data_IF_153872116190
#
_entry.id   IF_153872116190
#
_cell.length_a   1.000
_cell.length_b   1.000
_cell.length_c   1.000
_cell.angle_alpha   90.00
_cell.angle_beta   90.00
_cell.angle_gamma   90.00
#
_symmetry.space_group_name_H-M   'P 1'
#
loop_
_entity.id
_entity.type
_entity.pdbx_description
1 polymer ?
#
# COMPACT_ATOMS: atom_id res chain seq x y z
N UNK A 1 -2.98 -0.25 -3.24
CA UNK A 1 -2.73 -2.40 -2.98
C UNK A 1 -3.11 -2.15 -1.63
N UNK A 2 -2.73 -1.40 -0.49
CA UNK A 2 -3.41 -1.75 0.69
C UNK A 2 -4.68 -1.62 1.01
N UNK A 3 -5.35 -1.08 0.34
CA UNK A 3 -7.17 -0.14 -0.20
C UNK A 3 -7.30 -1.61 -0.22
N UNK A 4 -7.05 -2.05 -1.88
CA UNK A 4 -7.76 -2.97 -2.97
C UNK A 4 -7.93 -4.09 -1.88
N UNK A 5 -6.45 -4.65 -1.18
CA UNK A 5 -6.68 -5.83 -0.56
C UNK A 5 -7.71 -5.54 0.35
N UNK A 6 -7.63 -4.82 1.92
CA UNK A 6 -8.55 -4.66 2.45
C UNK A 6 -10.45 -4.98 1.96
N UNK A 7 -10.56 -3.93 0.87
CA UNK A 7 -12.09 -4.37 -0.15
C UNK A 7 -12.24 -5.65 -0.31
N UNK A 8 -11.17 -6.21 -0.95
CA UNK A 8 -11.16 -7.90 -1.24
C UNK A 8 -11.50 -8.60 -0.40
N UNK A 9 -11.10 -8.64 0.87
CA UNK A 9 -11.49 -9.38 1.93
C UNK A 9 -12.36 -9.22 2.80
N UNK A 10 -12.89 -8.00 2.31
CA UNK A 10 -14.29 -7.34 3.48
C UNK A 10 -15.41 -7.72 2.25
N UNK A 11 -15.10 -8.50 1.21
CA UNK A 11 -16.44 -8.26 -0.37
C UNK A 11 -17.29 -7.09 -0.51
N UNK A 12 -15.91 -5.92 -0.65
CA UNK A 12 -16.59 -4.36 -0.81
C UNK A 12 -16.44 -4.24 -2.21
N UNK A 13 -17.76 -4.33 -3.36
CA UNK A 13 -17.31 -3.84 -4.71
C UNK A 13 -16.79 -2.62 -4.73
N UNK A 14 -15.89 -2.59 -5.90
CA UNK A 14 -15.10 -1.24 -6.09
C UNK A 14 -14.54 -1.30 -7.60
N UNK A 15 -14.75 0.04 -8.10
CA UNK A 15 -14.20 0.72 -9.26
C UNK A 15 -12.95 0.97 -9.30
N UNK A 16 -11.90 0.97 -9.91
CA UNK A 16 -10.50 1.32 -10.07
C UNK A 16 -10.46 2.70 -11.19
N UNK A 17 -10.05 4.12 -10.80
CA UNK A 17 -9.27 4.87 -11.62
C UNK A 17 -8.61 5.07 -11.14
N UNK A 18 -7.69 4.72 -12.56
CA UNK A 18 -6.22 4.47 -12.65
C UNK A 18 -5.52 6.24 -12.85
N UNK A 19 -4.78 6.71 -12.22
CA UNK A 19 -4.41 7.84 -12.64
C UNK A 19 -2.86 7.80 -12.90
N UNK A 20 -2.28 8.87 -13.95
CA UNK A 20 -1.28 8.48 -14.41
C UNK A 20 -0.46 9.41 -13.74
N UNK A 21 1.05 9.08 -13.37
CA UNK A 21 2.05 10.08 -12.48
C UNK A 21 1.97 11.50 -12.38
N UNK A 22 1.93 12.21 -13.70
CA UNK A 22 2.26 12.89 -14.37
C UNK A 22 0.74 13.99 -13.88
N UNK A 23 -0.58 13.75 -13.71
CA UNK A 23 -1.40 14.24 -13.47
C UNK A 23 -1.94 14.30 -11.91
N UNK A 24 -1.29 13.12 -11.00
CA UNK A 24 -1.82 13.30 -9.56
C UNK A 24 -0.94 14.15 -8.65
N UNK A 25 -0.42 15.36 -9.50
CA UNK A 25 -0.69 16.92 -8.38
C UNK A 25 -1.57 17.92 -9.44
N UNK A 26 -2.57 17.18 -10.12
CA UNK A 26 -3.69 18.61 -11.15
C UNK A 26 -5.03 18.23 -10.87
N UNK A 27 -5.98 19.33 -11.48
CA UNK A 27 -7.26 18.88 -11.80
C UNK A 27 -7.16 17.23 -12.53
N UNK A 28 -9.04 16.95 -12.56
CA UNK A 28 -9.38 16.77 -11.24
C UNK A 28 -9.10 16.04 -9.45
N UNK A 29 -8.05 15.42 -9.83
CA UNK A 29 -7.60 14.61 -8.57
C UNK A 29 -6.81 15.58 -7.78
N UNK A 30 -6.63 16.57 -7.42
CA UNK A 30 -6.17 17.56 -6.08
C UNK A 30 -7.50 18.41 -6.02
N UNK A 31 -8.61 18.11 -6.45
CA UNK A 31 -10.01 18.44 -5.82
C UNK A 31 -10.88 17.39 -4.62
N UNK A 32 -10.21 15.77 -5.09
CA UNK A 32 -10.34 14.51 -4.60
C UNK A 32 -9.55 14.50 -3.38
N UNK A 33 -8.44 14.65 -3.73
CA UNK A 33 -7.08 14.55 -2.48
C UNK A 33 -6.36 15.52 -2.55
N UNK A 34 -6.32 16.41 -1.48
CA UNK A 34 -5.53 17.64 -1.74
C UNK A 34 -3.78 17.53 -1.79
N UNK A 35 -3.92 16.49 -1.14
CA UNK A 35 -2.06 15.93 -1.41
C UNK A 35 -1.77 15.65 -2.30
N UNK A 36 -2.36 15.37 -3.66
CA UNK A 36 -2.39 14.73 -4.80
C UNK A 36 -1.16 13.34 -4.30
N UNK A 37 -1.34 12.68 -3.42
CA UNK A 37 -1.17 10.90 -3.93
C UNK A 37 -2.02 10.02 -3.67
N UNK A 38 -1.61 9.13 -4.29
CA UNK A 38 -2.67 7.90 -4.07
C UNK A 38 -2.91 7.04 -2.58
N UNK A 39 -3.48 6.46 -2.28
CA UNK A 39 -4.75 6.06 -2.91
C UNK A 39 -5.75 7.43 -1.90
N UNK A 40 -6.94 7.65 -2.98
CA UNK A 40 -7.99 8.47 -2.45
C UNK A 40 -9.30 7.43 -3.08
N UNK A 41 -10.10 7.72 -2.26
CA UNK A 41 -11.62 7.19 -2.40
C UNK A 41 -13.03 7.73 -2.54
N UNK A 42 -13.71 7.41 -3.22
CA UNK A 42 -14.95 8.12 -2.76
C UNK A 42 -15.98 7.10 -2.74
N UNK A 43 -16.77 7.06 -2.11
CA UNK A 43 -18.03 5.85 -1.14
C UNK A 43 -19.31 6.75 -1.68
N UNK A 44 -19.84 6.34 -2.73
CA UNK A 44 -21.20 6.39 -2.84
C UNK A 44 -22.36 6.01 -2.14
N UNK A 45 -21.84 5.20 -1.40
CA UNK A 45 -23.27 4.70 -0.26
C UNK A 45 -23.62 5.60 0.85
N UNK A 46 -22.27 6.35 0.90
CA UNK A 46 -22.23 7.64 2.68
C UNK A 46 -21.75 8.72 1.84
N UNK A 47 -21.66 9.02 0.41
CA UNK A 47 -21.14 10.68 0.46
C UNK A 47 -19.67 10.86 1.13
N UNK A 48 -18.77 10.01 1.43
CA UNK A 48 -17.69 10.57 1.91
C UNK A 48 -16.45 10.55 0.39
N UNK A 49 -15.76 11.41 0.63
CA UNK A 49 -13.94 11.12 -0.31
C UNK A 49 -13.59 11.60 0.75
N UNK A 50 -12.45 10.71 0.72
CA UNK A 50 -10.93 10.98 1.71
C UNK A 50 -9.46 10.11 0.92
N UNK A 51 -8.37 10.54 1.32
CA UNK A 51 -7.54 10.80 0.73
C UNK A 51 -6.32 9.60 2.07
N UNK A 52 -5.25 9.43 2.20
CA UNK A 52 -4.97 8.80 3.47
C UNK A 52 -5.30 7.17 3.53
N UNK A 53 -4.30 6.03 3.25
CA UNK A 53 -4.32 4.31 3.35
C UNK A 53 -5.29 4.13 4.81
N UNK A 54 -3.87 4.92 5.64
CA UNK A 54 -5.01 4.79 7.18
C UNK A 54 -6.40 5.27 7.40
N UNK A 55 -6.55 6.24 7.06
CA UNK A 55 -8.10 7.14 7.12
C UNK A 55 -8.78 5.80 6.53
N UNK A 56 -8.68 5.79 5.68
CA UNK A 56 -9.66 5.06 4.60
C UNK A 56 -9.57 3.38 5.11
N UNK A 57 -8.39 2.64 5.56
CA UNK A 57 -8.75 1.43 6.37
C UNK A 57 -9.36 1.68 7.80
N UNK A 58 -9.60 2.82 8.39
CA UNK A 58 -10.27 3.60 9.68
C UNK A 58 -11.73 3.10 8.96
N UNK A 59 -11.88 4.08 8.12
CA UNK A 59 -13.16 4.39 7.76
C UNK A 59 -14.13 2.95 7.08
N UNK A 60 -13.01 2.35 6.12
CA UNK A 60 -13.60 0.83 5.69
C UNK A 60 -13.94 -0.14 7.10
N UNK A 61 -13.30 -0.75 8.29
CA UNK A 61 -13.43 -1.16 8.77
C UNK A 61 -15.07 -0.63 9.94
N UNK A 62 -14.98 0.74 10.28
CA UNK A 62 -16.35 1.61 10.63
C UNK A 62 -17.16 1.32 9.95
N UNK A 63 -17.30 1.15 8.95
CA UNK A 63 -18.18 0.97 7.60
C UNK A 63 -19.03 -0.69 7.44
N UNK A 64 -17.92 -1.16 7.34
CA UNK A 64 -18.15 -2.11 6.12
C UNK A 64 -17.61 -3.88 7.17
N UNK A 65 -16.78 -3.35 7.77
CA UNK A 65 -16.89 -4.95 8.98
C UNK A 65 -17.81 -4.73 9.75
N UNK A 66 -18.95 -5.18 9.62
CA UNK A 66 -20.27 -4.99 10.44
C UNK A 66 -19.89 -6.35 11.33
N UNK A 67 -19.62 -7.14 11.34
CA UNK A 67 -19.12 -8.23 11.42
C UNK A 67 -18.13 -8.75 12.69
N UNK A 68 -17.17 -7.57 12.85
CA UNK A 68 -16.13 -7.31 13.40
C UNK A 68 -14.73 -8.52 12.94
N UNK A 69 -15.10 -8.90 11.68
CA UNK A 69 -14.11 -9.99 11.42
C UNK A 69 -13.02 -9.69 11.32
N UNK A 70 -12.37 -8.51 10.58
CA UNK A 70 -10.90 -8.14 11.01
C UNK A 70 -10.79 -7.04 11.53
N UNK A 71 -11.51 -6.55 12.50
CA UNK A 71 -11.59 -5.71 13.67
C UNK A 71 -11.61 -6.55 15.16
N UNK A 72 -11.50 -5.63 16.39
CA UNK A 72 -11.76 -5.96 17.83
C UNK A 72 -12.77 -4.93 18.15
N UNK A 73 -13.75 -5.13 18.75
CA UNK A 73 -14.98 -4.41 19.62
C UNK A 73 -14.21 -3.83 20.31
N UNK A 74 -13.44 -5.05 21.57
CA UNK A 74 -12.66 -4.50 22.59
C UNK A 74 -11.77 -3.23 23.11
N UNK A 75 -12.08 -2.73 23.58
CA UNK A 75 -11.15 -1.31 23.69
C UNK A 75 -9.42 -1.49 23.89
N UNK A 76 -9.08 -2.78 24.47
CA UNK A 76 -7.54 -2.52 24.45
C UNK A 76 -7.11 -2.87 22.95
N UNK A 77 -8.05 -4.24 22.43
CA UNK A 77 -7.13 -4.61 21.14
C UNK A 77 -7.48 -3.78 20.23
N UNK A 78 -8.51 -3.08 20.44
CA UNK A 78 -8.87 -1.85 19.41
C UNK A 78 -7.80 -0.83 19.28
N UNK A 79 -7.38 -0.41 20.23
CA UNK A 79 -6.13 0.48 20.51
C UNK A 79 -5.03 -0.01 20.35
N UNK A 80 -4.71 -1.14 20.17
CA UNK A 80 -3.30 -1.68 19.84
C UNK A 80 -3.28 -2.03 18.35
N UNK A 81 -4.80 -2.25 17.61
CA UNK A 81 -4.58 -2.80 16.14
C UNK A 81 -4.16 -0.77 15.56
N UNK A 82 -4.62 0.21 15.66
CA UNK A 82 -4.64 1.34 16.05
C UNK A 82 -3.59 1.86 15.67
N UNK A 83 -2.49 0.94 16.64
CA UNK A 83 -1.00 1.58 17.22
C UNK A 83 -0.45 1.17 16.20
N UNK A 84 -0.78 -0.15 15.59
CA UNK A 84 0.18 -0.96 14.77
C UNK A 84 -0.18 -0.78 13.24
N UNK A 85 -1.78 0.06 12.75
CA UNK A 85 -1.91 0.68 11.76
C UNK A 85 -0.78 2.11 11.89
N UNK A 86 -0.63 2.92 12.76
CA UNK A 86 0.07 4.09 13.33
C UNK A 86 1.37 3.97 12.71
N UNK A 87 1.92 2.97 13.25
CA UNK A 87 3.41 2.37 13.18
C UNK A 87 3.38 1.78 11.52
N UNK A 88 2.30 1.50 10.55
CA UNK A 88 2.35 1.24 9.91
C UNK A 88 2.80 2.44 8.34
N UNK A 89 1.44 3.34 8.74
CA UNK A 89 1.81 4.43 8.16
C UNK A 89 2.65 5.52 8.19
N UNK A 90 3.48 5.46 9.66
CA UNK A 90 4.76 6.40 9.80
C UNK A 90 5.88 5.63 9.71
N UNK A 91 6.50 4.30 9.71
CA UNK A 91 7.30 3.37 9.65
C UNK A 91 7.34 2.86 8.01
N UNK A 92 6.92 1.61 7.92
CA UNK A 92 6.82 1.01 6.37
C UNK A 92 6.49 1.74 5.55
N UNK A 93 5.48 2.40 5.38
CA UNK A 93 4.74 3.35 3.96
C UNK A 93 6.20 4.40 3.84
N UNK A 94 6.31 5.61 4.60
CA UNK A 94 7.21 6.42 4.23
C UNK A 94 8.50 6.05 3.46
N UNK A 95 9.35 5.14 4.40
CA UNK A 95 10.62 4.52 4.22
C UNK A 95 11.03 3.15 3.46
N UNK A 96 9.37 2.97 3.02
CA UNK A 96 9.74 2.06 1.94
C UNK A 96 9.61 2.75 0.71
N UNK A 97 8.73 4.13 0.36
CA UNK A 97 8.63 4.63 -0.35
C UNK A 97 10.01 5.42 -0.77
N UNK A 98 10.62 5.64 0.58
CA UNK A 98 12.31 6.38 0.43
C UNK A 98 13.18 5.37 -0.57
N UNK A 99 12.96 4.20 0.30
CA UNK A 99 14.25 3.32 -0.35
C UNK A 99 13.53 2.94 -1.78
N UNK A 100 12.83 3.03 -2.52
CA UNK A 100 12.07 2.74 -3.48
C UNK A 100 12.76 3.96 -4.53
N UNK A 101 12.61 5.08 -4.11
CA UNK A 101 12.53 6.44 -4.59
C UNK A 101 14.68 6.73 -4.84
N UNK A 102 15.43 6.65 -3.86
CA UNK A 102 16.66 6.75 -4.19
C UNK A 102 17.57 5.32 -4.80
N UNK A 103 16.92 4.24 -4.65
CA UNK A 103 17.39 2.70 -5.19
C UNK A 103 16.97 3.23 -6.78
N UNK A 104 16.00 3.41 -7.39
CA UNK A 104 15.17 3.14 -8.71
C UNK A 104 14.94 4.24 -9.51
N UNK A 105 14.08 5.40 -8.88
CA UNK A 105 13.67 6.67 -9.27
C UNK A 105 14.39 7.49 -9.21
N UNK A 106 15.28 7.70 -8.38
CA UNK A 106 16.17 8.99 -8.45
C UNK A 106 17.54 8.98 -9.34
N UNK A 107 17.33 10.60 -9.69
CA UNK A 107 18.18 9.99 -11.27
C UNK A 107 19.75 10.28 -11.13
N UNK A 108 20.29 10.31 -9.46
CA UNK A 108 21.55 9.79 -9.37
C UNK A 108 21.38 9.01 -8.55
N UNK A 109 22.51 8.31 -7.83
CA UNK A 109 22.12 7.04 -7.15
C UNK A 109 23.60 7.74 -6.12
N UNK A 110 22.95 7.52 -5.14
CA UNK A 110 22.98 7.95 -3.72
C UNK A 110 23.65 6.99 -2.64
N UNK A 111 24.54 5.99 -2.51
CA UNK A 111 25.22 5.32 -2.15
C UNK A 111 24.86 5.36 -0.35
N UNK A 112 24.67 6.60 -0.08
CA UNK A 112 24.66 7.13 1.76
C UNK A 112 23.17 6.93 1.87
N UNK A 113 22.36 7.39 0.76
CA UNK A 113 20.85 7.08 1.04
C UNK A 113 20.49 6.11 0.83
N UNK A 114 21.21 5.22 -0.38
CA UNK A 114 20.20 4.10 -0.13
C UNK A 114 20.49 2.89 1.36
N UNK A 115 21.58 3.51 1.47
CA UNK A 115 21.97 2.17 2.64
C UNK A 115 21.51 2.80 3.95
N UNK A 116 21.00 4.09 3.88
CA UNK A 116 20.57 4.57 5.23
C UNK A 116 18.84 3.86 5.36
N UNK A 117 18.35 3.96 4.10
CA UNK A 117 16.53 3.56 3.57
C UNK A 117 16.64 2.06 4.21
N UNK A 118 17.59 1.29 3.35
CA UNK A 118 17.63 -0.15 3.35
C UNK A 118 17.97 -0.63 5.01
N UNK A 119 18.24 -0.02 5.98
CA UNK A 119 18.86 -0.43 7.20
C UNK A 119 17.06 0.54 8.08
N UNK A 120 16.72 1.20 7.78
CA UNK A 120 15.68 1.95 8.58
C UNK A 120 14.21 0.55 7.90
N UNK A 121 14.37 -0.01 6.75
CA UNK A 121 13.55 -1.14 6.56
C UNK A 121 14.19 -2.39 6.95
N UNK A 122 14.87 -2.34 7.79
CA UNK A 122 15.51 -4.05 8.08
C UNK A 122 15.09 -3.35 9.92
N UNK A 123 15.29 -1.97 10.20
CA UNK A 123 14.90 -1.82 11.71
C UNK A 123 13.46 -2.05 11.31
N UNK A 124 12.55 -1.65 10.57
CA UNK A 124 11.33 -1.59 11.14
C UNK A 124 10.44 -3.00 10.75
N UNK A 125 11.08 -4.39 9.78
CA UNK A 125 10.60 -5.44 9.71
C UNK A 125 11.22 -6.35 10.92
N UNK A 126 12.49 -5.69 11.89
CA UNK A 126 12.98 -6.31 12.86
C UNK A 126 11.95 -5.98 14.07
N UNK A 127 11.29 -5.27 14.27
CA UNK A 127 10.46 -4.90 15.11
C UNK A 127 9.28 -5.90 15.11
N UNK A 128 8.96 -5.75 14.01
CA UNK A 128 7.97 -7.02 13.33
C UNK A 128 7.90 -8.42 13.40
N UNK A 129 9.79 -8.87 13.02
CA UNK A 129 9.97 -9.81 13.01
C UNK A 129 10.31 -10.54 14.98
N UNK A 130 10.16 -9.21 15.73
CA UNK A 130 10.57 -9.26 17.33
C UNK A 130 9.63 -9.65 18.10
N UNK A 131 8.28 -8.70 17.63
CA UNK A 131 6.89 -9.48 18.35
C UNK A 131 6.13 -10.49 17.61
N UNK A 132 5.98 -11.05 16.71
CA UNK A 132 6.40 -11.96 16.32
C UNK A 132 6.52 -13.35 16.38
N UNK A 133 8.32 -13.12 16.90
CA UNK A 133 9.13 -14.70 17.62
C UNK A 133 8.89 -14.54 19.31
N UNK A 134 8.15 -13.32 19.41
CA UNK A 134 7.73 -13.34 20.93
C UNK A 134 6.25 -13.65 21.25
N UNK A 135 5.58 -14.53 20.25
CA UNK A 135 4.43 -15.16 20.55
C UNK A 135 4.65 -16.32 20.27
N UNK A 136 3.12 -17.07 20.67
CA UNK A 136 3.36 -18.63 20.40
C UNK A 136 2.97 -19.26 18.98
N UNK A 137 3.69 -20.28 18.93
CA UNK A 137 4.01 -19.97 17.33
C UNK A 137 2.66 -20.70 16.37
N UNK A 138 1.44 -20.75 17.14
CA UNK A 138 0.23 -20.89 16.25
C UNK A 138 -0.38 -19.55 16.77
N UNK A 139 -0.19 -18.80 17.42
CA UNK A 139 -0.33 -17.16 17.25
C UNK A 139 0.31 -16.48 16.57
N UNK A 140 0.17 -16.49 15.22
CA UNK A 140 0.80 -15.29 14.48
C UNK A 140 0.20 -14.04 14.10
N UNK A 141 -0.21 -13.07 14.97
CA UNK A 141 -1.11 -12.28 14.96
C UNK A 141 -0.26 -10.90 15.24
N UNK A 142 -0.54 -9.94 14.93
CA UNK A 142 0.20 -8.47 15.66
C UNK A 142 -0.36 -8.13 16.93
N UNK A 143 -2.11 -8.53 16.83
CA UNK A 143 -2.97 -8.34 17.90
C UNK A 143 -3.91 -9.20 17.91
N UNK A 144 -4.33 -10.10 19.33
CA UNK A 144 -4.99 -11.28 19.55
C UNK A 144 -4.66 -12.54 19.26
N UNK A 145 -5.45 -13.05 18.53
CA UNK A 145 -5.71 -14.19 18.37
C UNK A 145 -6.18 -14.81 16.75
N UNK A 146 -6.97 -13.54 15.82
CA UNK A 146 -6.85 -13.58 14.38
C UNK A 146 -6.44 -12.51 13.55
N UNK A 147 -6.55 -12.20 12.27
CA UNK A 147 -6.33 -11.46 11.34
C UNK A 147 -6.98 -10.47 11.98
N UNK A 148 -5.79 -9.57 11.77
CA UNK A 148 -6.98 -7.83 11.41
C UNK A 148 -6.38 -7.16 10.57
N UNK A 149 -7.11 -5.91 10.24
CA UNK A 149 -6.59 -4.91 9.27
C UNK A 149 -5.45 -4.58 9.26
N UNK A 150 -4.75 -4.48 10.31
CA UNK A 150 -3.28 -4.11 10.35
C UNK A 150 -2.60 -5.10 9.86
N UNK A 151 -2.29 -6.41 10.09
CA UNK A 151 -1.97 -7.42 9.48
C UNK A 151 -1.62 -6.68 8.11
N UNK A 152 -2.74 -7.00 7.39
CA UNK A 152 -3.74 -6.83 5.84
C UNK A 152 -2.57 -5.70 5.59
N UNK A 153 -2.80 -4.24 6.53
CA UNK A 153 -2.03 -3.28 6.06
C UNK A 153 -0.38 -3.15 5.47
N UNK A 154 0.56 -4.01 5.98
CA UNK A 154 1.93 -4.22 5.83
C UNK A 154 1.64 -5.44 4.64
N UNK A 155 0.60 -5.79 4.35
CA UNK A 155 1.37 -6.72 3.14
C UNK A 155 1.58 -7.02 2.00
N UNK A 156 1.35 -5.75 1.47
CA UNK A 156 1.70 -4.98 -0.24
C UNK A 156 3.12 -4.80 -0.48
N UNK A 157 3.86 -4.28 1.09
CA UNK A 157 5.16 -3.66 0.63
C UNK A 157 6.27 -5.06 0.67
N UNK A 158 5.58 -6.06 0.97
CA UNK A 158 6.46 -7.63 0.76
C UNK A 158 7.54 -7.47 -0.42
N UNK A 159 6.92 -7.26 -1.33
CA UNK A 159 7.56 -7.39 -3.04
C UNK A 159 9.18 -7.00 -3.30
N UNK A 160 9.17 -5.76 -2.39
CA UNK A 160 9.73 -4.53 -2.58
C UNK A 160 11.02 -5.10 -2.52
N UNK A 161 11.50 -5.96 -0.81
CA UNK A 161 12.38 -5.99 0.01
C UNK A 161 12.85 -7.52 0.47
N UNK A 162 12.11 -7.70 0.09
CA UNK A 162 11.26 -8.99 1.71
C UNK A 162 12.24 -9.96 1.42
N UNK A 163 12.74 -10.47 -0.28
CA UNK A 163 13.28 -11.43 -0.70
C UNK A 163 14.14 -11.91 0.22
N UNK A 164 14.72 -11.32 1.10
CA UNK A 164 15.99 -11.26 2.30
C UNK A 164 15.05 -10.91 3.56
N UNK A 165 13.86 -10.72 3.45
CA UNK A 165 13.58 -10.31 5.14
C UNK A 165 13.69 -11.30 6.14
N UNK A 166 13.25 -10.71 7.26
CA UNK A 166 13.44 -11.66 8.60
C UNK A 166 12.60 -12.64 8.49
N UNK A 167 13.07 -13.95 9.56
CA UNK A 167 12.26 -15.58 8.92
C UNK A 167 10.70 -15.77 9.80
N UNK A 168 10.50 -14.61 10.83
CA UNK A 168 8.86 -14.85 11.33
C UNK A 168 8.62 -13.87 10.29
N UNK A 169 8.86 -12.38 9.90
CA UNK A 169 8.22 -11.72 9.34
C UNK A 169 7.47 -12.25 8.08
N UNK A 170 8.89 -12.77 7.16
CA UNK A 170 8.43 -13.62 5.76
C UNK A 170 7.45 -14.53 5.96
N UNK A 171 7.37 -15.49 7.29
CA UNK A 171 6.44 -16.63 7.46
C UNK A 171 4.97 -15.70 7.93
N UNK A 172 4.75 -15.06 8.53
CA UNK A 172 3.78 -14.41 8.93
C UNK A 172 2.98 -13.48 7.46
N UNK A 173 3.83 -12.89 6.81
CA UNK A 173 3.80 -12.02 5.59
C UNK A 173 2.96 -13.09 4.31
N UNK A 174 3.52 -14.75 4.18
CA UNK A 174 3.65 -15.69 3.50
C UNK A 174 2.37 -16.44 3.78
N UNK A 175 1.84 -16.54 4.86
CA UNK A 175 0.72 -17.20 5.49
C UNK A 175 -0.11 -16.78 4.95
N UNK A 176 -0.78 -15.40 5.34
CA UNK A 176 -1.27 -14.42 4.59
C UNK A 176 -1.38 -14.05 3.06
N UNK A 177 -0.79 -14.17 2.12
CA UNK A 177 -1.20 -14.63 1.15
C UNK A 177 -1.32 -15.71 0.15
N UNK A 178 -0.60 -16.64 0.83
CA UNK A 178 -1.00 -17.99 0.41
C UNK A 178 -2.25 -18.67 0.62
N UNK A 179 -2.84 -17.99 1.67
CA UNK A 179 -4.19 -18.45 2.09
C UNK A 179 -5.55 -17.51 1.75
N UNK A 180 -5.40 -16.58 0.46
CA UNK A 180 -6.07 -15.91 -0.39
C UNK A 180 -6.38 -16.66 -1.22
N UNK A 181 -7.86 -16.57 -1.41
CA UNK A 181 -8.58 -16.91 -2.70
C UNK A 181 -7.43 -16.28 -3.84
N UNK A 182 -7.61 -16.24 -5.12
CA UNK A 182 -7.08 -15.02 -5.93
C UNK A 182 -7.96 -14.35 -6.54
N UNK A 183 -8.48 -13.42 -5.10
CA UNK A 183 -9.28 -12.44 -5.66
C UNK A 183 -8.53 -10.76 -5.68
N UNK A 184 -7.06 -11.23 -5.42
CA UNK A 184 -5.92 -10.34 -5.83
C UNK A 184 -6.03 -10.12 -7.05
N UNK A 185 -6.64 -10.94 -8.06
CA UNK A 185 -6.69 -10.74 -9.51
C UNK A 185 -7.62 -9.95 -10.52
N UNK A 186 -8.39 -9.48 -9.26
CA UNK A 186 -9.53 -8.31 -9.87
C UNK A 186 -9.03 -6.92 -9.81
N UNK A 187 -8.12 -6.97 -8.34
CA UNK A 187 -7.72 -5.07 -8.33
C UNK A 187 -6.34 -5.61 -9.92
N UNK A 188 -6.02 -6.47 -9.95
CA UNK A 188 -4.42 -6.40 -10.71
C UNK A 188 -5.14 -6.33 -12.25
N UNK A 189 -6.41 -7.49 -12.70
CA UNK A 189 -6.42 -7.43 -13.73
C UNK A 189 -7.24 -5.36 -14.26
N UNK A 190 -8.05 -5.14 -13.27
CA UNK A 190 -8.95 -3.51 -13.24
C UNK A 190 -7.66 -3.03 -14.06
N UNK A 191 -6.21 -2.36 -13.16
CA UNK A 191 -5.05 -2.01 -13.55
C UNK A 191 -4.63 -2.49 -14.90
N UNK A 192 -4.51 -3.99 -15.23
CA UNK A 192 -4.19 -4.41 -16.73
C UNK A 192 -5.17 -3.71 -17.82
N UNK A 193 -6.55 -3.60 -17.46
CA UNK A 193 -7.50 -3.46 -18.32
C UNK A 193 -7.28 -1.66 -18.73
N UNK A 194 -6.49 -0.69 -17.48
CA UNK A 194 -6.54 0.58 -17.86
C UNK A 194 -4.91 0.67 -18.56
N UNK A 195 -4.07 -0.50 -18.54
CA UNK A 195 -2.77 -0.61 -19.25
C UNK A 195 -1.92 0.29 -18.60
N UNK A 196 -1.91 -0.20 -17.05
CA UNK A 196 -1.02 -0.30 -16.21
C UNK A 196 -0.48 -1.67 -15.47
N UNK A 197 0.19 -2.22 -14.76
CA UNK A 197 0.66 -3.59 -14.31
C UNK A 197 0.26 -3.20 -12.76
N UNK A 198 0.88 -4.70 -12.51
CA UNK A 198 0.30 -4.93 -11.06
C UNK A 198 0.68 -3.94 -9.79
N UNK A 199 1.95 -3.58 -10.32
CA UNK A 199 2.50 -2.56 -9.37
C UNK A 199 2.21 -0.81 -9.40
N UNK A 200 0.94 -0.44 -10.46
CA UNK A 200 0.70 0.66 -11.42
C UNK A 200 1.34 1.35 -11.91
N UNK A 201 2.79 0.95 -12.32
CA UNK A 201 3.23 1.59 -13.65
C UNK A 201 2.80 1.65 -14.71
N UNK A 202 2.76 2.08 -15.98
CA UNK A 202 2.16 1.89 -17.19
C UNK A 202 2.70 0.94 -17.87
N UNK A 203 2.28 -0.32 -18.70
CA UNK A 203 2.71 -1.04 -19.08
C UNK A 203 3.38 -0.45 -20.25
N UNK A 204 5.08 -1.49 -20.08
CA UNK A 204 6.06 -1.03 -21.09
C UNK A 204 7.12 -0.09 -20.71
N UNK A 205 7.10 0.93 -19.08
CA UNK A 205 7.39 1.45 -18.28
C UNK A 205 9.00 0.32 -17.96
N UNK A 206 9.96 0.55 -18.41
CA UNK A 206 11.50 -0.05 -17.65
C UNK A 206 11.88 0.32 -16.56
N UNK A 207 11.57 1.78 -16.61
CA UNK A 207 11.91 2.83 -15.55
C UNK A 207 11.47 3.64 -15.22
N UNK A 208 11.08 4.45 -14.49
CA UNK A 208 10.71 6.18 -14.05
C UNK A 208 11.56 6.95 -15.36
N UNK A 209 12.75 6.73 -15.29
CA UNK A 209 13.32 7.95 -16.04
C UNK A 209 12.59 7.71 -17.43
N UNK A 210 12.50 6.79 -18.33
CA UNK A 210 11.53 6.22 -19.25
C UNK A 210 10.46 7.29 -19.52
N UNK A 211 10.01 6.36 -18.34
CA UNK A 211 8.47 7.37 -17.71
C UNK A 211 8.41 8.78 -18.06
N UNK A 212 9.30 9.28 -17.24
CA UNK A 212 9.51 10.66 -16.68
C UNK A 212 9.86 11.11 -18.57
N UNK A 213 10.87 10.61 -19.54
CA UNK A 213 11.58 10.93 -20.83
C UNK A 213 9.75 11.18 -21.52
N UNK A 214 9.53 9.69 -22.13
CA UNK A 214 7.84 9.61 -22.84
C UNK A 214 6.83 10.57 -22.28
N UNK A 215 6.91 10.83 -20.98
CA UNK A 215 6.17 12.13 -20.97
C UNK A 215 6.31 13.51 -21.04
N UNK A 216 7.77 13.72 -20.97
CA UNK A 216 8.10 15.46 -21.85
C UNK A 216 7.85 15.20 -22.81
N UNK A 217 8.21 14.33 -23.65
CA UNK A 217 7.87 14.27 -25.38
C UNK A 217 6.57 14.45 -25.86
N UNK A 218 5.48 13.50 -25.07
CA UNK A 218 3.98 13.71 -25.69
C UNK A 218 3.72 15.07 -24.75
N UNK A 219 4.38 16.53 -23.63
CA UNK A 219 3.73 17.09 -23.51
C UNK A 219 4.57 18.07 -24.50
N UNK A 220 5.83 18.15 -24.84
CA UNK A 220 6.09 18.96 -26.09
C UNK A 220 5.33 18.38 -27.66
N UNK A 221 5.11 17.64 -27.36
CA UNK A 221 4.09 17.03 -28.93
C UNK A 221 2.62 17.67 -28.81
N UNK A 222 2.08 18.02 -27.69
CA UNK A 222 1.01 19.12 -28.04
C UNK A 222 0.79 20.19 -27.65
N UNK A 223 1.96 20.76 -26.56
CA UNK A 223 2.52 21.96 -27.42
C UNK A 223 2.60 22.61 -28.07
N UNK A 224 3.43 21.56 -29.45
CA UNK A 224 3.50 22.00 -30.81
C UNK A 224 2.51 21.88 -31.57
N UNK A 225 0.96 21.62 -31.36
CA UNK A 225 -0.24 21.65 -31.60
C UNK A 225 -1.09 23.07 -31.37
N UNK A 226 -0.45 23.76 -30.60
CA UNK A 226 -1.59 25.08 -30.55
C UNK A 226 -0.49 26.06 -30.72
#
# INVERSE_FOLDING_TARGET
MQVIVVLEEFGVPYEIEAIKFENIKKEPFISVNPNGRVPAIEDPNTGITLGESGAILSYLIKHYDTKNRFSYEAFKERTLCEQWLAYQISGQGPYFGQCICFTYLHPEKIPSAIERYADEIKRVLGVLDGVLAAKPKDEQWLVGDRMTYEDLAFVPFRGVFTRKGMARERAWSSSRLGSRPRRSASGARLLDEQGFDANGMPKGTKSFQDYEASTAVADQASASNL
#
